data_IF_381890638992
#
_entry.id   IF_381890638992
#
_cell.length_a   1.000
_cell.length_b   1.000
_cell.length_c   1.000
_cell.angle_alpha   90.00
_cell.angle_beta   90.00
_cell.angle_gamma   90.00
#
_symmetry.space_group_name_H-M   'P 1'
#
loop_
_entity.id
_entity.type
_entity.pdbx_description
1 polymer ?
#
# COMPACT_ATOMS: atom_id res chain seq x y z
N UNK A 1 4.08 -2.59 -29.24
CA UNK A 1 4.16 -1.80 -28.58
C UNK A 1 2.91 -1.20 -27.47
N UNK A 2 1.96 -0.84 -28.33
CA UNK A 2 0.60 -0.13 -27.74
C UNK A 2 0.44 -1.18 -26.16
N UNK A 3 0.15 -2.58 -26.48
CA UNK A 3 -0.19 -3.54 -25.34
C UNK A 3 0.24 -3.31 -23.72
N UNK A 4 1.68 -3.24 -24.39
CA UNK A 4 3.05 -3.26 -23.16
C UNK A 4 2.79 -1.97 -22.30
N UNK A 5 2.64 -1.11 -23.03
CA UNK A 5 2.48 0.54 -22.53
C UNK A 5 1.33 0.41 -21.47
N UNK A 6 0.07 0.28 -22.54
CA UNK A 6 -1.23 -0.76 -21.29
C UNK A 6 -1.15 -1.07 -20.12
N UNK A 7 -0.36 -1.91 -20.09
CA UNK A 7 -0.39 -2.69 -18.91
C UNK A 7 0.70 -2.48 -18.13
N UNK A 8 1.80 -1.33 -18.32
CA UNK A 8 2.35 -0.53 -17.54
C UNK A 8 1.58 0.43 -16.53
N UNK A 9 0.87 1.16 -17.31
CA UNK A 9 0.11 1.95 -17.25
C UNK A 9 -0.49 2.04 -16.16
N UNK A 10 -1.52 0.11 -16.45
CA UNK A 10 -2.36 -0.48 -15.13
C UNK A 10 -1.71 -0.50 -14.22
N UNK A 11 -0.73 -1.32 -13.84
CA UNK A 11 0.17 -1.78 -12.85
C UNK A 11 0.56 -0.24 -12.20
N UNK A 12 1.32 0.82 -12.58
CA UNK A 12 1.12 1.88 -12.06
C UNK A 12 -0.04 2.71 -11.09
N UNK A 13 -1.50 2.33 -11.89
CA UNK A 13 -2.45 3.20 -11.45
C UNK A 13 -2.37 1.78 -10.46
N UNK A 14 -2.59 1.21 -9.91
CA UNK A 14 -2.06 0.26 -8.99
C UNK A 14 -1.58 0.56 -7.97
N UNK A 15 -0.15 0.87 -7.78
CA UNK A 15 0.93 0.96 -7.17
C UNK A 15 0.44 2.40 -6.81
N UNK A 16 -0.02 3.47 -7.40
CA UNK A 16 -0.51 4.89 -7.09
C UNK A 16 -1.64 4.75 -5.70
N UNK A 17 -2.93 3.72 -6.28
CA UNK A 17 -3.79 3.38 -5.44
C UNK A 17 -3.41 2.92 -3.99
N UNK A 18 -2.33 2.22 -3.88
CA UNK A 18 -1.90 1.05 -2.85
C UNK A 18 -0.77 1.96 -1.92
N UNK A 19 -0.56 2.89 -2.40
CA UNK A 19 0.65 4.30 -2.17
C UNK A 19 -0.15 4.88 -1.25
N UNK A 20 -1.63 5.75 -2.11
CA UNK A 20 -2.57 6.85 -1.61
C UNK A 20 -3.18 5.74 -0.51
N UNK A 21 -3.78 4.68 -0.45
CA UNK A 21 -4.36 3.75 0.82
C UNK A 21 -3.29 3.40 1.96
N UNK A 22 -1.80 3.45 1.93
CA UNK A 22 -0.82 3.39 2.90
C UNK A 22 -0.74 4.08 3.52
N UNK A 23 -1.09 5.26 2.22
CA UNK A 23 -0.84 6.97 3.22
C UNK A 23 -2.20 7.12 4.18
N UNK A 24 -2.91 6.93 4.24
CA UNK A 24 -4.41 7.04 4.94
C UNK A 24 -3.87 6.33 6.12
N UNK A 25 -3.63 4.81 6.31
CA UNK A 25 -3.63 4.12 7.15
C UNK A 25 -2.61 4.53 8.14
N UNK A 26 -1.40 4.53 7.29
CA UNK A 26 -0.06 5.73 8.29
C UNK A 26 -0.92 6.79 9.08
N UNK A 27 -1.65 8.05 8.21
CA UNK A 27 -2.39 8.77 8.96
C UNK A 27 -2.80 8.61 10.31
N UNK A 28 -3.55 7.63 9.99
CA UNK A 28 -4.91 6.68 11.20
C UNK A 28 -3.93 6.36 12.41
N UNK A 29 -3.13 5.46 12.41
CA UNK A 29 -2.28 5.06 12.98
C UNK A 29 -1.05 6.01 13.33
N UNK A 30 -0.93 7.19 12.99
CA UNK A 30 -0.08 8.04 13.18
C UNK A 30 0.05 8.11 14.95
N UNK A 31 -1.33 8.23 15.45
CA UNK A 31 -2.02 8.58 16.94
C UNK A 31 -0.98 7.71 17.45
N UNK A 32 -0.88 6.34 17.26
CA UNK A 32 -0.62 5.18 18.08
C UNK A 32 1.13 5.56 18.33
N UNK A 33 1.57 6.49 16.97
CA UNK A 33 2.91 6.21 17.45
C UNK A 33 3.49 5.39 16.59
N UNK A 34 3.17 4.74 15.73
CA UNK A 34 3.13 4.08 14.39
C UNK A 34 3.63 4.40 12.66
N UNK A 35 4.59 3.97 12.33
CA UNK A 35 4.34 4.11 10.67
C UNK A 35 4.90 3.12 10.12
N UNK A 36 4.13 2.82 9.17
CA UNK A 36 4.37 1.72 8.26
C UNK A 36 4.93 2.24 7.13
N UNK A 37 6.78 2.00 6.70
CA UNK A 37 7.07 2.24 5.82
C UNK A 37 6.78 2.37 4.48
N UNK A 38 6.44 3.45 3.84
CA UNK A 38 5.92 3.58 2.48
C UNK A 38 7.05 3.70 1.54
N UNK A 39 7.17 2.39 0.78
CA UNK A 39 8.07 2.21 -0.43
C UNK A 39 7.52 1.35 -1.30
N UNK A 40 8.41 1.55 -2.34
CA UNK A 40 7.47 1.10 -3.49
C UNK A 40 7.10 -0.28 -3.77
N UNK A 41 7.93 -1.06 -2.53
CA UNK A 41 7.82 -2.73 -2.51
C UNK A 41 6.20 -2.84 -1.60
N UNK A 42 5.68 -1.87 -0.49
CA UNK A 42 4.92 -1.52 0.32
C UNK A 42 3.91 -1.53 -0.96
N UNK A 43 3.75 -0.42 -1.10
CA UNK A 43 2.87 0.19 -1.93
C UNK A 43 2.47 -0.26 -3.61
N UNK A 44 3.48 -1.53 -3.82
CA UNK A 44 3.01 -2.39 -4.63
C UNK A 44 2.16 -3.58 -4.54
N UNK A 45 2.47 -3.72 -2.91
CA UNK A 45 1.79 -5.29 -2.52
C UNK A 45 0.43 -4.73 -1.98
N UNK A 46 0.21 -3.31 -1.69
CA UNK A 46 -1.06 -2.89 -1.14
C UNK A 46 -2.03 -2.67 -2.13
N UNK A 47 -1.22 -2.20 -3.48
CA UNK A 47 -2.20 -1.87 -4.55
C UNK A 47 -2.21 -3.08 -5.55
N UNK A 48 -1.85 -4.21 -5.25
CA UNK A 48 -2.02 -5.40 -5.57
C UNK A 48 -3.29 -6.56 -4.86
N UNK A 49 -2.87 -6.00 -3.40
CA UNK A 49 -4.16 -7.08 -2.41
C UNK A 49 -5.41 -5.86 -2.37
N UNK A 50 -5.47 -4.79 -2.97
CA UNK A 50 -6.38 -3.71 -2.62
C UNK A 50 -6.34 -3.09 -0.26
N UNK A 51 -7.36 -2.64 -0.63
CA UNK A 51 -8.06 -2.58 1.08
C UNK A 51 -7.74 -4.32 2.06
N UNK A 52 -8.22 -4.84 1.76
CA UNK A 52 -7.98 -5.81 2.20
C UNK A 52 -6.32 -6.16 2.73
N UNK A 53 -5.45 -6.33 1.63
CA UNK A 53 -4.38 -6.60 2.33
C UNK A 53 -3.99 -5.28 3.34
N UNK A 54 -3.70 -3.96 2.52
CA UNK A 54 -3.42 -3.12 3.35
C UNK A 54 -3.97 -3.16 4.87
N UNK A 55 -5.53 -3.16 5.12
CA UNK A 55 -5.66 -3.81 6.59
C UNK A 55 -4.94 -4.96 6.95
N UNK A 56 -4.00 -5.97 6.58
CA UNK A 56 -3.93 -6.86 6.98
C UNK A 56 -2.59 -6.46 7.38
N UNK A 57 -1.65 -6.15 6.12
CA UNK A 57 -0.49 -5.42 6.32
C UNK A 57 -0.02 -4.29 7.74
N UNK A 58 -0.87 -3.64 7.71
CA UNK A 58 -1.78 -2.23 9.10
C UNK A 58 -1.46 -3.88 10.71
N UNK A 59 -2.75 -4.44 10.38
CA UNK A 59 -2.49 -5.22 11.05
C UNK A 59 -1.65 -5.93 11.97
N UNK A 60 -0.42 -6.57 11.00
CA UNK A 60 0.68 -7.07 11.04
C UNK A 60 1.57 -6.13 11.88
N UNK A 61 2.01 -5.33 10.75
CA UNK A 61 2.66 -4.22 11.61
C UNK A 61 2.18 -3.59 13.56
N UNK A 62 1.11 -3.77 13.69
CA UNK A 62 0.38 -3.40 14.86
C UNK A 62 0.21 -4.27 15.69
N UNK A 63 -0.19 -5.93 15.55
CA UNK A 63 0.32 -6.84 16.70
C UNK A 63 1.43 -7.62 16.62
N UNK A 64 3.07 -7.44 15.00
CA UNK A 64 3.72 -8.11 15.72
C UNK A 64 4.79 -7.50 15.37
N UNK A 65 4.63 -6.93 15.20
CA UNK A 65 5.57 -5.41 14.73
C UNK A 65 6.06 -4.65 16.03
N UNK A 66 5.29 -4.34 16.98
CA UNK A 66 4.48 -3.11 17.91
C UNK A 66 5.32 -3.22 18.97
#
# INVERSE_FOLDING_TARGET
MRKIAYLAALTIKKIIIGAFFLYIVNIMINNVGMHISMNITTSLIAGFLGLPGILMLAAIHLFIFN
#
